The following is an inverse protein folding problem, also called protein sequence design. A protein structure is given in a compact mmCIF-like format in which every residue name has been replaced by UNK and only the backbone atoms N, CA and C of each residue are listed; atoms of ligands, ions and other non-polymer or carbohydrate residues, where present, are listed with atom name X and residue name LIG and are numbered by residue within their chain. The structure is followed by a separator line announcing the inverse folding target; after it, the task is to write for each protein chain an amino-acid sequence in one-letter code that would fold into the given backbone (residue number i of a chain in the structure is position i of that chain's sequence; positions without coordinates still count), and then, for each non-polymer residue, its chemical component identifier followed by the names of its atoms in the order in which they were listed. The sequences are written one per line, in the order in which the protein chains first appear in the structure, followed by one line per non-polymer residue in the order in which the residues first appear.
data_IF_431854188003
#
_entry.id   IF_431854188003
#
_cell.length_a   1.000
_cell.length_b   1.000
_cell.length_c   1.000
_cell.angle_alpha   90.00
_cell.angle_beta   90.00
_cell.angle_gamma   90.00
#
_symmetry.space_group_name_H-M   'P 1'
#
loop_
_entity.id
_entity.type
_entity.pdbx_description
1 polymer ?
#
# COMPACT_ATOMS: atom_id res chain seq x y z
N UNK A 1 -9.21 -19.19 -41.37
CA UNK A 1 -10.04 -20.45 -41.71
C UNK A 1 -10.12 -21.27 -40.55
N UNK A 2 -11.47 -21.66 -40.41
CA UNK A 2 -12.05 -22.25 -38.76
C UNK A 2 -12.53 -23.57 -39.43
N UNK A 3 -12.29 -24.88 -38.93
CA UNK A 3 -13.00 -25.93 -38.78
C UNK A 3 -12.01 -27.02 -37.53
N UNK A 4 -12.79 -27.66 -37.13
CA UNK A 4 -14.25 -28.28 -36.31
C UNK A 4 -13.80 -28.62 -34.88
N UNK A 5 -14.37 -28.66 -33.82
CA UNK A 5 -15.64 -29.44 -33.67
C UNK A 5 -15.85 -31.11 -34.21
N UNK A 6 -16.14 -31.84 -32.48
CA UNK A 6 -16.18 -32.02 -31.18
C UNK A 6 -15.60 -32.71 -30.49
N UNK A 7 -15.81 -33.36 -29.47
CA UNK A 7 -17.26 -34.04 -29.15
C UNK A 7 -16.77 -34.46 -27.20
N UNK A 8 -17.58 -33.75 -26.57
CA UNK A 8 -17.71 -34.89 -25.22
C UNK A 8 -18.26 -35.93 -25.27
N UNK A 9 -17.65 -37.37 -24.13
CA UNK A 9 -18.68 -38.26 -23.67
C UNK A 9 -16.86 -39.17 -22.67
N UNK A 10 -17.45 -39.92 -21.33
CA UNK A 10 -18.48 -39.51 -20.64
C UNK A 10 -17.77 -40.33 -19.41
N UNK A 11 -18.23 -40.03 -18.06
CA UNK A 11 -18.22 -41.18 -17.35
C UNK A 11 -18.99 -42.50 -16.83
N UNK A 12 -17.77 -43.61 -16.94
CA UNK A 12 -18.17 -44.61 -16.55
C UNK A 12 -17.32 -45.20 -15.63
N UNK A 13 -18.11 -46.09 -14.40
CA UNK A 13 -17.78 -47.28 -14.31
C UNK A 13 -16.12 -47.38 -13.14
N UNK A 14 -16.14 -46.74 -12.23
CA UNK A 14 -15.40 -46.87 -10.82
C UNK A 14 -15.35 -48.27 -10.45
N UNK A 15 -14.58 -49.30 -11.34
CA UNK A 15 -14.02 -50.61 -11.12
C UNK A 15 -12.84 -50.83 -10.69
N UNK A 16 -11.96 -52.09 -9.96
CA UNK A 16 -10.93 -52.08 -9.20
C UNK A 16 -10.22 -52.89 -10.38
N UNK A 17 -8.90 -52.05 -10.36
CA UNK A 17 -7.78 -52.49 -11.23
C UNK A 17 -7.50 -54.07 -10.59
N UNK A 18 -6.98 -54.89 -11.56
CA UNK A 18 -6.30 -56.47 -10.68
C UNK A 18 -4.88 -56.18 -10.82
N UNK A 19 -4.38 -55.09 -10.93
CA UNK A 19 -2.64 -54.56 -11.12
C UNK A 19 -2.34 -55.73 -11.45
N UNK A 20 -2.38 -56.49 -12.21
CA UNK A 20 -1.58 -57.65 -13.03
C UNK A 20 -0.56 -56.79 -13.61
N UNK A 21 0.73 -57.23 -13.47
CA UNK A 21 1.72 -56.55 -14.52
C UNK A 21 1.86 -57.72 -15.60
N UNK A 22 2.52 -56.90 -17.25
CA UNK A 22 2.67 -55.72 -17.60
C UNK A 22 1.25 -55.19 -18.27
N UNK A 23 0.21 -55.90 -18.23
CA UNK A 23 -1.13 -55.39 -18.73
C UNK A 23 -2.25 -55.54 -18.04
N UNK A 24 -2.83 -55.28 -17.14
CA UNK A 24 -4.08 -55.55 -16.42
C UNK A 24 -5.77 -56.02 -17.15
N UNK A 25 -5.88 -57.04 -16.48
CA UNK A 25 -7.02 -57.82 -17.72
C UNK A 25 -7.84 -57.13 -18.55
N UNK A 26 -8.46 -55.81 -17.71
CA UNK A 26 -9.66 -55.14 -18.44
C UNK A 26 -8.82 -53.89 -19.49
N UNK A 27 -7.80 -53.74 -19.48
CA UNK A 27 -6.64 -53.14 -20.29
C UNK A 27 -6.61 -53.81 -21.82
N UNK A 28 -5.90 -54.73 -21.33
CA UNK A 28 -6.05 -56.00 -22.38
C UNK A 28 -7.19 -56.73 -23.34
N UNK A 29 -7.99 -56.13 -22.59
CA UNK A 29 -9.44 -56.93 -23.65
C UNK A 29 -9.74 -55.23 -24.14
N UNK A 30 -9.90 -54.60 -23.76
CA UNK A 30 -9.87 -52.76 -24.31
C UNK A 30 -9.01 -52.43 -24.87
N UNK A 31 -8.06 -53.03 -25.37
CA UNK A 31 -6.70 -52.58 -26.41
C UNK A 31 -6.05 -51.17 -25.54
N UNK A 32 -5.95 -51.12 -24.54
CA UNK A 32 -5.32 -49.88 -23.96
C UNK A 32 -4.28 -50.17 -23.48
N UNK A 33 -3.57 -49.24 -23.41
CA UNK A 33 -1.85 -48.93 -22.45
C UNK A 33 -2.54 -49.47 -20.98
N UNK A 34 -1.53 -49.82 -19.57
CA UNK A 34 -2.10 -49.94 -18.96
C UNK A 34 -0.38 -48.89 -18.07
N UNK A 35 -1.24 -47.55 -17.65
CA UNK A 35 -0.02 -47.26 -16.70
C UNK A 35 -0.19 -47.08 -15.47
N UNK A 36 0.74 -47.53 -14.75
CA UNK A 36 0.82 -48.07 -13.23
C UNK A 36 1.57 -46.85 -13.10
N UNK A 37 0.96 -45.68 -12.33
CA UNK A 37 1.33 -45.26 -11.34
C UNK A 37 2.72 -45.40 -10.33
N UNK A 38 4.17 -45.18 -10.69
CA UNK A 38 5.39 -44.84 -9.32
C UNK A 38 4.79 -44.05 -8.88
N UNK A 39 5.57 -44.09 -7.19
CA UNK A 39 5.43 -43.30 -6.38
C UNK A 39 5.58 -40.99 -6.69
N UNK A 40 4.28 -40.90 -6.89
CA UNK A 40 3.90 -39.51 -6.72
C UNK A 40 4.85 -38.68 -5.87
N UNK A 41 5.62 -38.19 -6.34
CA UNK A 41 6.54 -36.69 -5.74
C UNK A 41 5.47 -35.97 -5.78
N UNK A 42 4.66 -35.35 -5.17
CA UNK A 42 3.82 -34.33 -5.62
C UNK A 42 4.67 -33.09 -6.24
N UNK A 43 4.40 -32.35 -6.72
CA UNK A 43 5.59 -31.07 -7.60
C UNK A 43 5.69 -30.06 -6.43
N UNK A 44 6.88 -29.68 -5.61
CA UNK A 44 6.98 -28.61 -5.22
C UNK A 44 6.15 -27.17 -6.22
N UNK A 45 5.37 -26.44 -5.62
CA UNK A 45 4.49 -25.85 -5.72
C UNK A 45 5.64 -24.03 -5.92
N UNK A 46 6.64 -23.88 -6.68
CA UNK A 46 7.36 -22.98 -6.98
C UNK A 46 6.56 -21.52 -6.81
N UNK A 47 6.40 -20.81 -6.12
CA UNK A 47 5.83 -19.52 -6.18
C UNK A 47 6.29 -18.74 -7.05
N UNK A 48 6.17 -18.38 -8.10
CA UNK A 48 6.35 -17.73 -9.42
C UNK A 48 6.30 -16.14 -8.85
N UNK A 49 6.98 -15.88 -8.52
CA UNK A 49 6.99 -13.84 -8.57
C UNK A 49 7.28 -13.44 -9.89
N UNK A 50 5.87 -12.99 -10.49
CA UNK A 50 6.02 -12.31 -11.67
C UNK A 50 6.73 -11.04 -11.43
N UNK A 51 8.45 -10.98 -11.99
CA UNK A 51 8.68 -9.68 -11.79
C UNK A 51 9.05 -9.02 -13.28
N UNK A 52 8.18 -7.62 -13.14
CA UNK A 52 7.86 -6.84 -14.29
C UNK A 52 9.22 -6.02 -14.92
N UNK A 53 9.95 -6.32 -16.24
CA UNK A 53 11.15 -5.76 -16.19
C UNK A 53 10.61 -5.21 -17.30
N UNK A 54 10.37 -3.82 -17.21
CA UNK A 54 10.73 -2.41 -18.55
C UNK A 54 11.50 -2.66 -19.37
N UNK A 55 11.31 -2.35 -21.04
CA UNK A 55 12.81 -2.60 -22.14
C UNK A 55 13.27 -1.00 -21.80
N UNK A 56 14.36 -0.81 -21.20
CA UNK A 56 14.93 0.48 -21.15
C UNK A 56 16.25 0.25 -22.41
N UNK A 57 16.00 1.54 -22.97
CA UNK A 57 17.22 2.15 -24.10
C UNK A 57 18.68 1.92 -23.57
N UNK A 58 19.63 1.55 -23.87
CA UNK A 58 21.21 1.74 -22.62
C UNK A 58 21.82 2.81 -23.46
N UNK A 59 21.45 4.04 -22.66
CA UNK A 59 22.87 5.50 -22.45
C UNK A 59 23.90 5.07 -21.92
N UNK A 60 24.77 5.96 -22.30
CA UNK A 60 26.08 5.61 -21.23
C UNK A 60 25.98 6.76 -20.03
N UNK A 61 26.45 5.78 -18.97
CA UNK A 61 26.19 6.10 -17.58
C UNK A 61 27.22 7.20 -17.44
N UNK A 62 26.66 8.50 -16.66
CA UNK A 62 27.35 9.56 -16.16
C UNK A 62 26.95 9.74 -14.78
N UNK A 63 26.65 8.78 -13.88
CA UNK A 63 26.67 8.93 -12.73
C UNK A 63 27.36 7.70 -12.05
N UNK A 64 27.82 8.22 -11.12
CA UNK A 64 28.67 7.26 -9.84
C UNK A 64 27.98 6.87 -9.10
N UNK A 65 27.66 5.26 -8.98
CA UNK A 65 26.98 4.68 -7.97
C UNK A 65 27.29 5.43 -6.27
N UNK A 66 28.35 5.81 -5.92
CA UNK A 66 28.50 6.45 -4.91
C UNK A 66 27.41 7.84 -4.45
N UNK A 67 27.26 8.80 -5.53
CA UNK A 67 26.45 9.91 -5.18
C UNK A 67 24.78 9.31 -5.17
N UNK A 68 24.16 8.36 -5.54
CA UNK A 68 22.80 8.02 -5.41
C UNK A 68 22.95 7.54 -4.24
N UNK A 69 23.89 6.73 -3.27
CA UNK A 69 24.00 6.47 -1.60
C UNK A 69 23.79 7.71 -0.89
N UNK A 70 25.23 8.70 -1.11
CA UNK A 70 25.17 9.94 -0.59
C UNK A 70 23.70 10.60 -0.73
N UNK A 71 22.93 10.67 -1.60
CA UNK A 71 21.93 11.76 -1.66
C UNK A 71 20.89 11.08 -0.91
N UNK A 72 20.28 9.26 -0.80
CA UNK A 72 19.62 9.13 -0.43
C UNK A 72 20.10 9.13 1.30
N UNK A 73 21.53 8.84 1.77
CA UNK A 73 21.78 9.21 3.64
C UNK A 73 21.19 10.64 3.65
N UNK A 74 21.69 11.48 2.84
CA UNK A 74 21.49 13.02 3.35
C UNK A 74 19.97 13.62 2.92
N UNK A 75 19.28 13.19 2.15
CA UNK A 75 17.37 14.09 2.04
C UNK A 75 16.77 13.27 1.85
N UNK A 76 16.96 11.65 1.25
CA UNK A 76 15.82 10.73 1.18
C UNK A 76 15.43 9.62 2.63
N UNK A 77 16.13 9.70 3.41
CA UNK A 77 16.08 8.32 4.30
C UNK A 77 15.22 9.38 5.30
N UNK A 78 15.48 10.30 5.75
CA UNK A 78 15.36 11.21 6.70
C UNK A 78 13.42 11.51 6.18
N UNK A 79 13.32 12.36 5.40
CA UNK A 79 11.93 12.05 4.93
C UNK A 79 10.69 10.91 4.12
N UNK A 80 11.37 10.25 4.38
CA UNK A 80 10.50 8.99 4.11
C UNK A 80 10.08 8.15 5.59
N UNK A 81 11.51 8.04 6.18
CA UNK A 81 11.76 7.46 7.20
C UNK A 81 10.16 8.38 8.64
N UNK A 82 10.34 9.37 8.83
CA UNK A 82 9.64 9.97 9.53
C UNK A 82 9.33 9.98 11.16
N UNK A 83 8.67 10.05 12.10
CA UNK A 83 8.90 9.56 13.08
C UNK A 83 8.91 8.27 13.77
N UNK A 84 8.45 7.26 12.76
CA UNK A 84 8.17 5.76 13.10
C UNK A 84 9.19 4.67 12.38
N UNK A 85 9.62 4.93 11.20
CA UNK A 85 10.59 3.69 10.70
C UNK A 85 11.75 4.05 10.65
N UNK A 86 12.36 4.87 10.91
CA UNK A 86 14.10 5.47 11.26
C UNK A 86 14.75 4.27 10.98
N UNK A 87 14.23 3.07 11.80
CA UNK A 87 14.87 2.22 12.10
C UNK A 87 15.30 0.80 10.67
N UNK A 88 14.59 1.32 10.00
CA UNK A 88 14.38 0.71 9.04
C UNK A 88 14.84 1.62 7.20
N UNK A 89 14.62 2.87 7.27
CA UNK A 89 14.66 3.38 5.66
C UNK A 89 16.54 4.16 6.39
N UNK A 90 16.31 4.46 7.85
CA UNK A 90 18.18 5.08 8.05
C UNK A 90 18.94 3.76 8.39
N UNK A 91 18.62 3.05 9.09
CA UNK A 91 19.67 1.88 9.26
C UNK A 91 19.94 0.79 8.97
N UNK A 92 18.54 0.11 8.51
CA UNK A 92 19.02 -1.37 7.77
C UNK A 92 19.31 -1.07 6.37
N UNK A 93 18.57 -0.31 5.49
CA UNK A 93 18.30 0.26 3.82
C UNK A 93 19.96 0.11 3.66
N UNK A 94 20.47 1.46 4.97
CA UNK A 94 21.80 1.72 4.44
C UNK A 94 22.99 0.44 4.58
N UNK A 95 23.11 -0.29 5.73
CA UNK A 95 23.61 -1.56 6.26
C UNK A 95 23.49 -2.56 5.00
N UNK A 96 22.93 -2.35 4.21
CA UNK A 96 21.86 -3.26 3.09
C UNK A 96 22.44 -2.88 1.46
N UNK A 97 22.52 -1.82 1.38
CA UNK A 97 23.02 -0.81 0.88
C UNK A 97 24.76 -1.65 0.32
N UNK A 98 25.34 -1.17 0.94
CA UNK A 98 26.55 -1.54 1.60
C UNK A 98 26.96 -3.34 0.91
N UNK A 99 25.95 -3.87 1.32
CA UNK A 99 26.89 -5.35 1.30
C UNK A 99 26.17 -5.93 -0.17
N UNK A 100 24.54 -5.91 -0.67
CA UNK A 100 23.77 -5.71 -1.65
C UNK A 100 23.54 -5.42 -2.86
N UNK A 101 23.87 -5.47 -3.65
CA UNK A 101 23.98 -4.71 -5.21
C UNK A 101 22.70 -4.06 -5.74
N UNK A 102 21.26 -5.22 -5.51
CA UNK A 102 20.22 -5.12 -5.45
C UNK A 102 19.89 -4.27 -4.90
N UNK A 103 19.84 -3.87 -3.62
CA UNK A 103 19.30 -2.76 -2.82
C UNK A 103 20.19 -1.59 -3.33
N UNK A 104 21.46 -1.53 -3.39
CA UNK A 104 22.16 -0.48 -3.43
C UNK A 104 21.53 0.35 -4.93
N UNK A 105 21.36 -0.40 -5.83
CA UNK A 105 20.43 0.03 -7.44
C UNK A 105 19.37 0.79 -6.87
N UNK A 106 18.00 -0.38 -6.41
CA UNK A 106 16.94 0.44 -5.48
C UNK A 106 17.31 1.72 -5.43
N UNK A 107 18.43 1.96 -4.06
CA UNK A 107 18.26 3.06 -3.77
C UNK A 107 18.53 3.86 -4.54
N UNK A 108 19.52 3.52 -4.89
CA UNK A 108 20.21 5.16 -6.48
C UNK A 108 18.74 5.15 -6.91
N UNK A 109 18.36 4.17 -7.71
CA UNK A 109 16.74 4.71 -8.50
C UNK A 109 15.85 5.89 -7.94
N UNK A 110 15.59 5.52 -6.34
CA UNK A 110 14.60 6.40 -5.14
C UNK A 110 15.30 7.78 -5.22
N UNK A 111 16.77 8.37 -4.90
CA UNK A 111 17.66 9.00 -5.23
C UNK A 111 17.41 9.71 -6.28
N UNK A 112 17.61 9.00 -7.60
CA UNK A 112 17.26 9.77 -8.99
C UNK A 112 15.72 10.39 -8.90
N UNK A 113 14.63 9.62 -8.86
CA UNK A 113 13.45 9.89 -8.51
C UNK A 113 13.11 10.96 -7.53
N UNK A 114 13.80 10.93 -6.67
CA UNK A 114 13.15 12.66 -5.70
C UNK A 114 14.21 13.05 -6.16
N UNK A 115 15.25 13.80 -6.67
CA UNK A 115 15.99 14.67 -6.87
C UNK A 115 14.86 15.54 -8.11
N UNK A 116 13.94 15.15 -8.39
CA UNK A 116 12.80 15.66 -9.30
C UNK A 116 11.95 14.90 -9.10
N UNK A 117 11.04 14.56 -8.04
CA UNK A 117 9.48 13.62 -8.21
C UNK A 117 8.39 14.39 -9.47
N UNK A 118 8.65 15.75 -10.18
CA UNK A 118 7.71 15.83 -10.85
C UNK A 118 7.62 15.04 -12.61
N UNK A 119 9.22 14.73 -12.67
CA UNK A 119 9.61 13.86 -13.76
C UNK A 119 9.93 12.48 -13.11
N UNK A 120 9.66 11.98 -11.97
CA UNK A 120 10.39 11.18 -11.85
C UNK A 120 9.65 9.99 -12.44
N UNK A 121 8.38 9.74 -12.97
CA UNK A 121 7.90 8.54 -13.83
C UNK A 121 8.67 8.33 -14.98
N UNK A 122 9.06 9.87 -15.69
CA UNK A 122 9.90 9.68 -16.72
C UNK A 122 11.61 9.85 -16.88
N UNK A 123 12.12 9.49 -15.41
CA UNK A 123 13.40 9.55 -15.32
C UNK A 123 14.51 8.88 -15.58
N UNK A 124 15.66 9.00 -16.69
CA UNK A 124 15.94 7.73 -17.33
C UNK A 124 17.08 6.91 -16.16
N UNK A 125 17.69 7.52 -15.11
CA UNK A 125 18.61 7.12 -14.24
C UNK A 125 17.74 6.58 -13.56
N UNK A 126 16.75 6.53 -12.72
CA UNK A 126 15.57 5.77 -12.18
C UNK A 126 14.74 4.72 -12.71
N UNK A 127 14.85 4.65 -13.77
CA UNK A 127 14.40 3.56 -14.88
C UNK A 127 15.44 1.92 -14.98
N UNK A 128 16.65 2.83 -15.81
CA UNK A 128 18.03 2.01 -15.77
C UNK A 128 18.57 1.31 -14.32
N UNK A 129 18.74 2.34 -13.15
CA UNK A 129 19.04 1.50 -12.22
C UNK A 129 18.06 0.75 -11.36
N UNK A 130 16.90 1.04 -11.43
CA UNK A 130 15.75 -0.11 -11.29
C UNK A 130 15.45 -1.11 -11.98
N UNK A 131 16.00 -1.00 -12.90
CA UNK A 131 15.44 -2.22 -13.97
C UNK A 131 17.08 -3.44 -13.60
N UNK A 132 17.81 -2.56 -13.69
CA UNK A 132 19.27 -3.28 -12.79
C UNK A 132 19.09 -3.70 -11.69
N UNK A 133 18.40 -3.02 -10.30
CA UNK A 133 18.11 -3.31 -8.91
C UNK A 133 17.32 -4.89 -9.48
N UNK A 134 16.55 -4.85 -10.09
CA UNK A 134 15.72 -5.89 -10.51
C UNK A 134 15.89 -7.62 -11.11
N UNK A 135 16.96 -6.91 -12.04
CA UNK A 135 18.11 -8.19 -12.94
C UNK A 135 18.80 -8.74 -11.49
N UNK A 136 19.06 -7.99 -10.87
CA UNK A 136 20.49 -8.73 -9.58
C UNK A 136 19.56 -9.39 -8.49
N UNK A 137 18.25 -9.10 -8.44
CA UNK A 137 17.52 -9.04 -7.45
C UNK A 137 16.81 -11.07 -8.09
N UNK A 138 16.57 -10.88 -8.95
CA UNK A 138 16.19 -11.95 -9.90
C UNK A 138 17.36 -13.45 -9.94
N UNK A 139 18.17 -13.16 -10.34
CA UNK A 139 19.84 -14.07 -9.99
C UNK A 139 20.01 -14.17 -8.71
N UNK A 140 19.52 -13.30 -7.57
CA UNK A 140 19.98 -13.72 -6.40
C UNK A 140 18.89 -14.42 -5.46
N UNK A 141 17.69 -14.57 -6.31
CA UNK A 141 16.17 -15.79 -5.87
C UNK A 141 16.82 -16.91 -6.15
N UNK A 142 17.15 -16.58 -7.75
CA UNK A 142 17.69 -17.86 -8.34
C UNK A 142 18.69 -18.90 -7.46
N UNK A 143 19.43 -18.21 -7.21
CA UNK A 143 21.08 -18.60 -6.38
C UNK A 143 20.42 -19.28 -5.39
N UNK A 144 19.82 -18.71 -4.76
CA UNK A 144 19.54 -18.48 -3.01
C UNK A 144 17.87 -18.70 -2.88
N UNK A 145 16.84 -19.49 -3.34
CA UNK A 145 15.65 -19.59 -3.26
C UNK A 145 15.08 -18.96 -1.46
N UNK A 146 15.66 -19.69 -0.39
CA UNK A 146 14.88 -19.71 0.75
C UNK A 146 15.45 -18.44 1.35
N UNK A 147 16.68 -17.15 0.99
CA UNK A 147 16.68 -16.04 1.60
C UNK A 147 16.03 -14.81 1.44
N UNK A 148 14.66 -14.99 2.36
CA UNK A 148 13.09 -13.56 2.08
C UNK A 148 14.07 -12.26 2.32
N UNK A 149 15.36 -11.93 3.49
CA UNK A 149 15.19 -10.56 3.68
C UNK A 149 15.48 -9.73 2.50
N UNK A 150 16.39 -9.96 2.00
CA UNK A 150 16.82 -9.17 0.34
C UNK A 150 15.86 -8.65 -0.26
N UNK A 151 14.75 -10.06 -0.83
CA UNK A 151 13.76 -9.82 -1.71
C UNK A 151 12.68 -8.73 -1.38
N UNK A 152 12.28 -8.48 0.48
CA UNK A 152 11.22 -8.42 0.88
C UNK A 152 11.85 -6.81 1.37
N UNK A 153 13.05 -6.36 0.99
CA UNK A 153 14.00 -4.91 1.22
C UNK A 153 13.43 -4.36 0.25
N UNK A 154 13.87 -5.30 -1.38
CA UNK A 154 13.55 -4.64 -2.12
C UNK A 154 12.11 -4.33 -2.65
N UNK A 155 10.72 -5.51 -2.59
CA UNK A 155 9.89 -4.71 -2.58
C UNK A 155 9.03 -3.65 -1.83
N UNK A 156 10.02 -3.56 -0.42
CA UNK A 156 9.49 -2.42 -0.14
C UNK A 156 9.94 -1.04 -0.80
N UNK A 157 11.30 -1.21 -1.38
CA UNK A 157 12.29 -0.28 -2.29
C UNK A 157 11.11 0.09 -3.51
N UNK A 158 10.96 -1.06 -4.26
CA UNK A 158 10.33 -0.67 -5.58
C UNK A 158 8.82 -0.20 -5.11
N UNK A 159 8.27 -0.52 -4.31
CA UNK A 159 6.84 0.38 -3.49
C UNK A 159 6.75 1.33 -3.58
N UNK A 160 7.87 2.03 -2.75
CA UNK A 160 8.34 3.62 -2.55
C UNK A 160 8.78 4.06 -3.94
N UNK A 161 9.73 3.54 -5.02
CA UNK A 161 9.98 4.13 -6.21
C UNK A 161 8.32 4.28 -7.16
N UNK A 162 7.84 3.56 -7.04
CA UNK A 162 6.77 3.31 -7.80
C UNK A 162 5.30 4.52 -7.41
N UNK A 163 5.68 4.50 -5.67
CA UNK A 163 4.64 5.63 -5.34
C UNK A 163 5.37 7.10 -5.75
N UNK A 164 6.46 7.17 -6.05
CA UNK A 164 7.03 8.29 -6.57
C UNK A 164 6.94 8.44 -8.11
N UNK A 165 6.73 7.69 -8.58
CA UNK A 165 6.38 7.66 -9.93
C UNK A 165 4.81 7.91 -10.47
N UNK A 166 4.00 7.45 -9.06
CA UNK A 166 2.67 7.24 -9.26
C UNK A 166 1.93 6.07 -9.87
N UNK A 167 2.94 5.28 -10.24
CA UNK A 167 2.60 3.97 -10.79
C UNK A 167 1.51 3.30 -9.86
N UNK A 168 0.63 3.45 -9.71
CA UNK A 168 -0.33 3.00 -8.48
C UNK A 168 -0.11 1.28 -8.77
N UNK A 169 -0.70 0.76 -9.84
CA UNK A 169 -0.81 -0.58 -10.00
C UNK A 169 0.53 -1.72 -9.80
N UNK A 170 2.15 -1.50 -10.11
CA UNK A 170 3.45 -1.52 -9.97
C UNK A 170 3.19 -1.63 -9.04
N UNK A 171 2.92 -0.73 -7.80
CA UNK A 171 2.98 -0.41 -5.98
C UNK A 171 2.32 -1.52 -5.54
N UNK A 172 1.44 -1.28 -6.02
CA UNK A 172 0.46 -2.93 -5.94
C UNK A 172 0.87 -4.08 -5.78
N UNK A 173 1.08 -4.88 -6.76
CA UNK A 173 2.09 -5.83 -7.44
C UNK A 173 2.96 -6.01 -6.64
N UNK A 174 4.33 -5.02 -5.82
CA UNK A 174 5.54 -5.28 -5.62
C UNK A 174 4.68 -5.30 -3.69
N UNK A 175 3.96 -4.90 -3.37
CA UNK A 175 2.95 -4.71 -2.67
C UNK A 175 2.57 -6.14 -2.01
N UNK A 176 1.75 -6.78 -3.02
CA UNK A 176 1.40 -8.16 -2.93
C UNK A 176 2.44 -9.27 -2.97
N UNK A 177 3.23 -9.21 -3.65
CA UNK A 177 4.87 -9.70 -3.97
C UNK A 177 5.27 -9.68 -2.44
N UNK A 178 5.61 -8.59 -1.60
CA UNK A 178 5.81 -8.50 -0.31
C UNK A 178 5.36 -9.35 0.82
N UNK A 179 3.66 -9.53 0.77
CA UNK A 179 3.15 -10.07 1.64
C UNK A 179 3.14 -11.50 1.79
N UNK A 180 3.61 -12.16 0.18
CA UNK A 180 3.42 -13.59 -0.03
C UNK A 180 5.04 -14.20 0.29
N UNK A 181 5.92 -13.04 0.19
CA UNK A 181 7.12 -13.78 0.71
C UNK A 181 6.99 -13.92 2.42
N UNK A 182 6.96 -13.02 3.29
CA UNK A 182 6.27 -12.78 4.57
C UNK A 182 5.32 -14.16 4.98
N UNK A 183 4.47 -14.82 3.98
CA UNK A 183 3.88 -15.80 4.27
C UNK A 183 4.85 -17.27 4.19
N UNK A 184 5.24 -17.32 2.85
CA UNK A 184 6.53 -18.29 2.73
C UNK A 184 7.62 -18.28 3.63
N UNK A 185 8.18 -16.83 3.78
CA UNK A 185 8.97 -17.51 5.31
C UNK A 185 8.60 -17.81 6.34
N UNK A 186 7.45 -17.35 6.95
CA UNK A 186 6.62 -17.90 8.39
C UNK A 186 6.70 -19.53 8.04
N UNK A 187 6.00 -20.10 7.07
CA UNK A 187 5.70 -21.54 6.62
C UNK A 187 7.41 -22.14 6.61
N UNK A 188 7.88 -21.43 6.11
CA UNK A 188 9.34 -22.11 6.22
C UNK A 188 9.77 -22.22 7.92
N UNK A 189 9.73 -21.15 8.72
CA UNK A 189 10.49 -21.42 9.71
C UNK A 189 9.38 -22.08 11.19
N UNK A 190 8.29 -22.33 10.35
CA UNK A 190 7.37 -23.38 11.45
C UNK A 190 7.60 -24.85 11.23
N UNK A 191 7.82 -25.32 9.69
CA UNK A 191 8.34 -26.09 9.21
C UNK A 191 9.57 -26.14 9.97
N UNK A 192 10.93 -25.81 10.04
CA UNK A 192 12.77 -25.93 10.27
C UNK A 192 12.78 -25.37 10.75
N UNK A 193 13.59 -25.57 12.09
CA UNK A 193 14.18 -24.41 12.53
C UNK A 193 14.92 -23.87 11.77
N UNK A 194 15.07 -22.16 12.23
CA UNK A 194 16.28 -21.85 11.18
C UNK A 194 17.39 -21.49 12.06
N UNK A 195 18.64 -21.98 11.19
CA UNK A 195 20.21 -21.75 11.63
C UNK A 195 20.61 -20.15 12.09
N UNK A 196 21.47 -20.29 12.76
CA UNK A 196 21.65 -18.70 13.24
C UNK A 196 21.26 -17.46 12.75
N UNK A 197 22.04 -17.68 11.75
CA UNK A 197 22.29 -16.08 10.52
C UNK A 197 20.46 -16.34 10.29
N UNK A 198 19.82 -17.28 9.36
CA UNK A 198 18.25 -17.24 9.12
C UNK A 198 17.45 -16.59 10.21
N UNK A 199 17.77 -17.06 11.66
CA UNK A 199 17.14 -16.53 13.01
C UNK A 199 17.27 -15.19 12.74
N UNK A 200 18.52 -14.57 12.78
CA UNK A 200 18.50 -13.32 12.52
C UNK A 200 17.74 -12.38 11.56
N UNK A 201 17.67 -13.10 10.20
CA UNK A 201 16.81 -12.92 9.23
C UNK A 201 15.58 -12.81 9.16
N UNK A 202 15.31 -13.55 10.14
CA UNK A 202 13.79 -13.60 10.62
C UNK A 202 13.25 -12.70 11.63
N UNK A 203 14.04 -12.68 12.55
CA UNK A 203 13.98 -12.02 13.83
C UNK A 203 13.78 -10.20 13.22
N UNK A 204 14.78 -9.78 12.33
CA UNK A 204 15.23 -8.51 10.94
C UNK A 204 13.66 -8.55 10.57
N UNK A 205 13.18 -9.44 9.99
CA UNK A 205 11.39 -9.39 9.08
C UNK A 205 10.97 -8.93 9.92
N UNK A 206 10.82 -9.63 11.05
CA UNK A 206 9.32 -9.53 12.34
C UNK A 206 9.44 -8.24 12.97
N UNK A 207 10.52 -8.06 13.36
CA UNK A 207 10.75 -6.35 13.84
C UNK A 207 10.62 -5.10 12.99
N UNK A 208 11.74 -5.46 12.02
CA UNK A 208 12.03 -3.93 10.80
C UNK A 208 11.19 -3.93 9.75
N UNK A 209 10.78 -5.25 9.06
CA UNK A 209 10.06 -5.06 7.51
C UNK A 209 8.24 -5.22 7.89
N UNK A 210 8.11 -6.35 8.78
CA UNK A 210 6.65 -6.47 9.10
C UNK A 210 5.84 -4.92 9.37
N UNK A 211 6.08 -4.34 10.11
CA UNK A 211 5.74 -3.01 10.69
C UNK A 211 5.62 -1.79 9.65
N UNK A 212 6.56 -1.68 8.51
CA UNK A 212 6.51 -1.02 7.42
C UNK A 212 5.79 -1.54 6.32
N UNK A 213 5.75 -2.85 6.12
CA UNK A 213 4.89 -3.21 4.96
C UNK A 213 3.10 -3.00 5.37
N UNK A 214 3.03 -3.23 6.70
CA UNK A 214 2.08 -3.26 7.48
C UNK A 214 1.38 -1.55 7.27
N UNK A 215 1.93 -0.75 7.85
CA UNK A 215 2.22 0.47 7.52
C UNK A 215 1.89 1.12 5.86
N UNK A 216 2.57 0.48 4.94
CA UNK A 216 2.15 1.12 3.65
C UNK A 216 1.35 0.08 2.81
N UNK A 217 1.07 -0.88 3.52
CA UNK A 217 0.00 -1.47 2.48
C UNK A 217 -1.85 -0.91 3.12
N UNK A 218 -1.85 0.07 4.33
CA UNK A 218 -2.74 1.09 4.55
C UNK A 218 -2.72 2.09 3.70
N UNK A 219 -1.85 2.71 3.00
CA UNK A 219 -1.96 3.59 2.06
C UNK A 219 -2.42 2.66 0.88
N UNK A 220 -2.60 1.61 0.41
CA UNK A 220 -2.50 1.15 -0.71
C UNK A 220 -4.44 0.45 -0.45
N UNK A 221 -4.59 0.75 1.14
CA UNK A 221 -6.19 0.08 1.16
C UNK A 221 -7.06 1.53 0.72
N UNK A 222 -6.64 3.09 0.77
CA UNK A 222 -6.82 4.10 -0.11
C UNK A 222 -7.48 3.59 -1.60
N UNK A 223 -6.90 2.56 -2.17
CA UNK A 223 -6.27 2.73 -3.11
C UNK A 223 -7.58 1.31 -3.74
N UNK A 224 -8.40 0.69 -2.81
CA UNK A 224 -9.45 -0.40 -2.72
C UNK A 224 -8.58 -1.45 -2.59
N UNK A 225 -7.33 -2.03 -2.57
CA UNK A 225 -7.18 -3.39 -2.50
C UNK A 225 -6.75 -3.93 -0.78
N UNK A 226 -7.40 -4.74 -0.61
CA UNK A 226 -7.11 -5.28 0.33
C UNK A 226 -5.91 -6.67 0.81
N UNK A 227 -5.17 -5.99 1.87
CA UNK A 227 -4.17 -7.44 1.59
C UNK A 227 -3.90 -7.70 3.38
N UNK A 228 -4.06 -8.98 3.10
CA UNK A 228 -3.76 -9.87 4.15
C UNK A 228 -3.53 -9.61 5.96
N UNK A 229 -3.56 -9.86 7.05
CA UNK A 229 -3.40 -9.19 8.42
C UNK A 229 -1.59 -10.13 8.99
N UNK A 230 -1.09 -8.96 8.97
CA UNK A 230 0.06 -9.83 9.58
C UNK A 230 -0.23 -9.35 10.64
N UNK A 231 -0.21 -10.31 11.48
CA UNK A 231 0.50 -10.78 12.85
C UNK A 231 1.63 -10.47 13.09
N UNK A 232 1.77 -9.56 14.22
CA UNK A 232 3.17 -8.90 14.82
C UNK A 232 2.57 -8.29 16.46
N UNK A 233 3.77 -8.80 17.24
CA UNK A 233 3.12 -8.81 18.49
C UNK A 233 3.47 -7.48 19.51
N UNK A 234 3.79 -6.79 18.50
CA UNK A 234 3.97 -5.18 18.88
C UNK A 234 2.70 -4.29 18.72
N UNK A 235 2.43 -4.34 20.10
CA UNK A 235 0.64 -3.45 20.00
C UNK A 235 0.87 -2.55 20.18
N UNK A 236 1.83 -1.41 19.18
CA UNK A 236 1.64 -0.01 19.18
C UNK A 236 0.44 0.76 19.09
N UNK A 237 -0.08 1.82 19.66
CA UNK A 237 -1.06 2.54 19.30
C UNK A 237 -1.59 3.21 17.84
N UNK A 238 -0.55 3.11 16.60
CA UNK A 238 -0.27 3.42 15.29
C UNK A 238 -1.36 2.16 14.33
N UNK A 239 -0.46 0.63 15.12
CA UNK A 239 -0.67 -0.91 14.57
C UNK A 239 -2.22 -0.80 15.02
N UNK A 240 -3.34 -0.57 16.14
CA UNK A 240 -4.60 -1.10 16.27
C UNK A 240 -5.36 0.41 15.85
N UNK A 241 -5.13 1.15 15.38
CA UNK A 241 -5.80 2.70 14.47
C UNK A 241 -6.00 2.24 12.98
N UNK A 242 -4.69 1.72 12.96
CA UNK A 242 -4.45 0.81 11.21
C UNK A 242 -5.10 -0.31 10.88
N UNK A 243 -5.71 -1.48 12.10
CA UNK A 243 -6.70 -2.42 11.46
C UNK A 243 -7.73 -1.92 11.94
N UNK A 244 -8.03 -1.22 12.96
CA UNK A 244 -9.36 -0.75 12.61
C UNK A 244 -9.76 -0.22 11.53
N UNK A 245 -9.22 0.80 11.03
CA UNK A 245 -9.46 0.70 9.83
C UNK A 245 -9.29 0.09 8.09
N UNK A 246 -8.32 -1.53 8.49
CA UNK A 246 -8.65 -2.46 7.58
C UNK A 246 -9.78 -2.94 8.34
N UNK A 247 -10.63 -3.34 9.07
CA UNK A 247 -11.90 -3.85 8.89
C UNK A 247 -12.46 -2.62 8.89
N UNK A 248 -13.03 -1.55 8.41
CA UNK A 248 -13.80 -0.71 8.13
C UNK A 248 -13.66 -0.70 6.62
N UNK A 249 -12.27 -1.02 6.00
CA UNK A 249 -12.28 -1.18 4.52
C UNK A 249 -12.62 -2.64 3.89
N UNK A 250 -13.03 -3.52 4.53
CA UNK A 250 -13.10 -4.47 4.64
C UNK A 250 -14.93 -5.00 4.65
N UNK A 251 -15.64 -3.93 5.59
CA UNK A 251 -16.90 -3.59 5.90
C UNK A 251 -17.62 -3.06 4.75
N UNK A 252 -16.73 -2.22 3.56
CA UNK A 252 -16.72 -1.12 2.92
C UNK A 252 -18.43 -0.71 2.15
N UNK A 253 -18.20 0.31 1.91
CA UNK A 253 -19.54 1.14 1.40
C UNK A 253 -19.75 0.40 -0.37
N UNK A 254 -19.33 -0.28 -0.98
CA UNK A 254 -19.39 -1.13 -1.87
C UNK A 254 -20.68 -1.97 -1.62
N UNK A 255 -20.87 -2.26 -0.26
CA UNK A 255 -21.90 -3.31 -0.18
C UNK A 255 -23.42 -2.14 0.15
N UNK A 256 -23.27 -1.14 0.90
CA UNK A 256 -24.43 0.02 0.76
C UNK A 256 -24.51 0.57 -0.83
N UNK A 257 -23.82 0.49 -1.51
CA UNK A 257 -24.46 1.15 -2.82
C UNK A 257 -24.46 -0.27 -3.82
N UNK A 258 -24.71 -1.38 -3.60
CA UNK A 258 -25.22 -2.53 -4.30
C UNK A 258 -26.48 -3.07 -3.10
N UNK A 259 -26.87 -2.19 -2.73
CA UNK A 259 -28.10 -2.93 -1.38
C UNK A 259 -27.60 -4.16 -0.85
N UNK A 260 -26.15 -4.33 -0.30
CA UNK A 260 -26.28 -6.11 -0.41
C UNK A 260 -25.76 -5.66 1.16
N UNK A 261 -26.10 -4.86 1.91
CA UNK A 261 -25.64 -5.18 3.16
C UNK A 261 -26.50 -6.11 3.91
N UNK A 262 -26.01 -7.02 5.06
CA UNK A 262 -26.16 -7.76 5.54
C UNK A 262 -26.41 -7.96 7.04
N UNK A 263 -26.89 -8.23 7.99
CA UNK A 263 -26.73 -8.26 9.71
C UNK A 263 -25.33 -8.44 9.76
N UNK A 264 -24.45 -9.32 9.21
CA UNK A 264 -22.79 -9.00 9.43
C UNK A 264 -22.29 -8.14 9.44
N UNK A 265 -22.64 -7.33 8.65
CA UNK A 265 -21.81 -6.43 8.70
C UNK A 265 -22.27 -4.25 9.43
N UNK A 266 -23.90 -4.75 10.40
CA UNK A 266 -23.96 -4.04 11.16
C UNK A 266 -23.14 -4.42 12.39
N UNK A 267 -22.77 -5.67 12.49
CA UNK A 267 -22.37 -6.64 14.08
C UNK A 267 -20.62 -5.85 13.80
N UNK A 268 -19.91 -6.29 12.62
CA UNK A 268 -19.10 -5.81 12.52
C UNK A 268 -18.64 -4.29 12.47
N UNK A 269 -19.44 -3.50 11.85
CA UNK A 269 -19.68 -2.15 12.15
C UNK A 269 -19.23 -2.01 13.49
N UNK A 270 -20.70 -2.39 14.60
CA UNK A 270 -20.38 -2.31 16.12
C UNK A 270 -19.35 -2.07 16.45
N UNK A 271 -18.82 -3.72 16.23
CA UNK A 271 -17.22 -4.17 16.52
C UNK A 271 -16.40 -2.97 16.62
N UNK A 272 -15.90 -2.81 15.06
CA UNK A 272 -14.81 -1.77 14.99
C UNK A 272 -15.18 -0.32 15.25
N UNK A 273 -16.04 -0.17 16.08
CA UNK A 273 -16.54 1.34 16.44
C UNK A 273 -16.35 0.73 17.80
N UNK A 274 -16.64 -0.01 18.55
CA UNK A 274 -16.46 -0.21 19.97
C UNK A 274 -14.42 -0.25 20.01
N UNK A 275 -14.24 -1.30 18.83
CA UNK A 275 -12.95 -0.67 18.87
C UNK A 275 -11.78 0.22 19.03
N UNK A 276 -12.43 1.54 17.75
CA UNK A 276 -11.81 2.35 17.98
C UNK A 276 -12.00 3.62 18.88
N UNK A 277 -13.51 3.69 20.04
CA UNK A 277 -13.65 4.01 21.29
C UNK A 277 -12.40 3.52 22.25
N UNK A 278 -12.28 2.51 22.17
CA UNK A 278 -11.45 1.80 22.95
C UNK A 278 -10.20 2.25 22.73
N UNK A 279 -9.40 2.68 21.47
CA UNK A 279 -8.30 3.23 21.09
C UNK A 279 -8.25 4.34 21.11
N UNK A 280 -9.34 5.04 21.19
CA UNK A 280 -9.30 6.33 21.86
C UNK A 280 -9.17 6.41 23.25
N UNK A 281 -9.61 5.82 23.87
CA UNK A 281 -9.69 6.14 25.31
C UNK A 281 -8.32 5.53 26.08
N UNK A 282 -7.72 4.04 25.21
CA UNK A 282 -5.95 4.20 25.51
C UNK A 282 -4.93 5.36 25.17
N UNK A 283 -5.46 5.72 24.08
CA UNK A 283 -4.40 7.17 23.57
C UNK A 283 -4.31 8.02 24.67
N UNK A 284 -5.75 8.74 24.83
CA UNK A 284 -5.85 9.71 25.74
C UNK A 284 -4.87 9.63 26.87
N UNK A 285 -5.19 8.03 27.40
CA UNK A 285 -4.51 7.86 28.75
C UNK A 285 -3.01 7.42 28.45
N UNK A 286 -2.37 7.14 27.28
CA UNK A 286 -1.05 7.33 27.42
C UNK A 286 -0.66 8.33 27.33
N UNK A 287 -1.43 9.70 26.61
CA UNK A 287 -0.78 11.15 25.93
C UNK A 287 -0.88 11.85 27.65
N UNK A 288 -1.73 11.34 28.93
CA UNK A 288 -1.62 11.84 29.88
C UNK A 288 -0.29 11.69 30.60
N UNK A 289 -0.05 10.49 30.37
CA UNK A 289 1.14 9.87 30.99
C UNK A 289 2.74 10.49 30.20
N UNK A 290 2.54 10.88 29.08
CA UNK A 290 3.73 10.92 28.82
C UNK A 290 4.62 12.32 29.39
N UNK A 291 5.71 12.90 29.67
CA UNK A 291 6.26 13.89 29.99
C UNK A 291 6.34 14.88 28.57
N UNK A 292 6.47 16.23 29.01
CA UNK A 292 6.88 17.69 28.19
C UNK A 292 7.56 16.93 27.02
N UNK A 293 8.63 16.66 27.41
CA UNK A 293 9.47 16.72 26.41
C UNK A 293 9.10 15.18 25.14
N UNK A 294 8.71 14.58 25.34
CA UNK A 294 8.15 12.83 25.14
C UNK A 294 6.80 13.80 24.00
N UNK A 295 6.01 14.20 24.51
CA UNK A 295 4.59 15.27 24.18
C UNK A 295 5.30 16.20 22.98
N UNK A 296 6.27 16.83 23.13
CA UNK A 296 6.68 17.89 22.61
C UNK A 296 7.04 17.31 21.38
N UNK A 297 8.54 15.74 21.43
CA UNK A 297 8.83 15.51 20.16
C UNK A 297 8.17 14.68 19.80
N UNK A 298 7.11 14.15 19.93
CA UNK A 298 6.00 13.29 19.14
C UNK A 298 4.59 14.28 18.55
N UNK A 299 5.22 15.98 18.88
CA UNK A 299 3.35 16.29 18.63
C UNK A 299 3.24 16.41 17.21
N UNK A 300 3.76 15.94 16.37
CA UNK A 300 3.26 15.96 14.90
C UNK A 300 3.06 14.36 14.88
N UNK A 301 3.06 13.51 15.37
CA UNK A 301 2.66 11.85 15.59
C UNK A 301 1.53 12.15 16.05
N UNK A 302 1.52 12.62 17.56
CA UNK A 302 0.60 13.00 18.41
C UNK A 302 -1.19 13.51 17.16
N UNK A 303 -0.53 14.59 16.83
CA UNK A 303 -1.76 15.05 15.34
C UNK A 303 -2.21 14.51 14.32
N UNK A 304 -1.26 13.74 14.05
CA UNK A 304 -1.58 12.58 12.90
C UNK A 304 -2.24 11.37 13.61
N UNK A 305 -1.97 11.26 14.18
CA UNK A 305 -2.63 10.53 14.68
C UNK A 305 -4.92 10.30 15.35
N UNK A 306 -4.67 12.08 15.95
CA UNK A 306 -6.08 12.73 16.18
C UNK A 306 -6.87 12.79 14.39
N UNK A 307 -6.15 13.46 13.75
CA UNK A 307 -6.54 13.30 12.49
C UNK A 307 -7.13 11.91 11.86
N UNK A 308 -5.99 10.86 11.95
CA UNK A 308 -6.40 9.73 10.86
C UNK A 308 -7.76 9.14 12.02
N UNK A 309 -7.76 8.87 13.53
CA UNK A 309 -9.10 8.79 14.08
C UNK A 309 -9.91 9.62 13.41
N UNK A 310 -10.06 10.48 13.81
CA UNK A 310 -11.58 11.40 13.38
C UNK A 310 -11.95 11.06 11.70
N UNK A 311 -11.09 11.07 10.91
CA UNK A 311 -11.95 10.37 9.10
C UNK A 311 -12.03 8.97 9.59
N UNK A 312 -11.78 8.14 10.43
CA UNK A 312 -11.71 6.81 10.73
C UNK A 312 -13.14 6.73 10.72
N UNK A 313 -13.57 7.72 12.30
CA UNK A 313 -14.60 7.45 13.22
C UNK A 313 -16.02 8.24 11.71
N UNK A 314 -15.65 8.96 11.30
CA UNK A 314 -16.94 10.10 10.76
C UNK A 314 -17.10 8.59 9.61
N UNK A 315 -16.39 8.21 8.93
CA UNK A 315 -16.15 7.10 7.43
C UNK A 315 -16.80 5.42 8.68
N UNK A 316 -16.65 5.07 9.94
CA UNK A 316 -16.96 4.01 10.00
C UNK A 316 -18.83 4.57 10.87
N UNK A 317 -19.08 5.46 11.34
CA UNK A 317 -20.32 5.91 10.84
C UNK A 317 -20.98 6.00 10.10
N UNK A 318 -20.70 6.17 8.86
CA UNK A 318 -21.96 6.19 7.57
C UNK A 318 -21.24 5.01 6.52
N UNK A 319 -20.51 4.33 6.93
CA UNK A 319 -20.14 3.45 5.79
C UNK A 319 -20.87 2.36 5.19
N UNK A 320 -22.32 2.17 5.78
CA UNK A 320 -23.41 1.22 5.18
C UNK A 320 -24.21 1.91 5.34
N UNK A 321 -24.16 3.29 5.00
CA UNK A 321 -25.31 4.15 4.19
C UNK A 321 -25.00 4.80 2.99
N UNK A 322 -25.67 4.42 1.80
CA UNK A 322 -25.52 5.61 0.65
C UNK A 322 -26.26 6.99 1.04
N UNK A 323 -26.94 7.09 1.78
CA UNK A 323 -27.23 8.80 2.27
C UNK A 323 -26.22 9.62 2.49
N UNK A 324 -26.45 10.48 0.90
CA UNK A 324 -24.58 11.85 0.58
C UNK A 324 -25.03 13.12 2.21
N UNK A 325 -25.90 12.81 2.85
CA UNK A 325 -26.31 13.67 3.79
C UNK A 325 -25.80 12.78 5.38
N UNK A 326 -25.81 11.99 5.18
CA UNK A 326 -24.97 11.20 6.87
C UNK A 326 -23.80 11.28 7.88
N UNK A 327 -23.61 12.48 6.26
CA UNK A 327 -21.80 13.15 7.20
C UNK A 327 -21.86 14.42 7.35
N UNK A 328 -23.48 14.92 7.05
CA UNK A 328 -23.64 16.33 7.75
C UNK A 328 -23.21 16.98 9.05
N UNK A 329 -23.48 15.69 9.96
CA UNK A 329 -23.74 15.70 11.53
C UNK A 329 -22.43 15.84 12.10
N UNK A 330 -21.13 15.20 11.29
CA UNK A 330 -19.71 15.32 11.70
C UNK A 330 -19.18 16.56 11.13
N UNK A 331 -19.70 17.84 10.81
CA UNK A 331 -19.45 19.11 10.63
C UNK A 331 -18.25 19.49 11.56
N UNK A 332 -18.33 19.14 13.13
CA UNK A 332 -17.09 19.84 13.96
C UNK A 332 -16.08 18.53 13.93
N UNK A 333 -16.03 17.10 13.68
CA UNK A 333 -14.81 16.21 13.66
C UNK A 333 -14.30 17.15 12.06
N UNK A 334 -14.79 17.27 11.32
CA UNK A 334 -14.36 17.85 10.23
C UNK A 334 -13.55 19.66 10.49
N UNK A 335 -14.02 20.32 10.95
CA UNK A 335 -13.62 21.63 11.09
C UNK A 335 -12.36 21.09 12.25
N UNK A 336 -12.56 19.94 13.14
CA UNK A 336 -11.34 19.49 13.82
C UNK A 336 -10.21 18.85 13.25
N UNK A 337 -10.57 18.04 11.85
CA UNK A 337 -9.77 17.26 10.94
C UNK A 337 -8.60 18.76 10.10
N UNK A 338 -9.38 19.81 9.91
CA UNK A 338 -8.76 20.56 9.00
C UNK A 338 -7.89 21.59 10.20
N UNK A 339 -8.57 21.85 11.48
CA UNK A 339 -7.51 22.71 12.54
C UNK A 339 -6.51 21.45 12.99
N UNK A 340 -6.31 20.96 12.89
CA UNK A 340 -5.20 19.86 13.56
C UNK A 340 -3.90 19.96 11.96
N UNK A 341 -4.73 19.81 11.08
CA UNK A 341 -3.93 19.17 9.77
C UNK A 341 -3.07 20.44 9.79
N UNK A 342 -3.76 22.20 9.78
CA UNK A 342 -3.05 23.52 9.65
C UNK A 342 -2.08 23.77 11.11
N UNK A 343 -1.48 22.94 11.80
CA UNK A 343 -0.89 22.67 12.57
C UNK A 343 0.29 21.91 12.00
N UNK A 344 -0.03 21.30 11.62
CA UNK A 344 1.22 20.19 10.70
C UNK A 344 1.61 21.51 9.42
N UNK A 345 1.03 21.47 9.00
CA UNK A 345 1.17 22.59 7.37
C UNK A 345 2.00 23.96 7.70
N UNK A 346 1.19 24.67 8.97
CA UNK A 346 1.85 25.72 9.56
C UNK A 346 3.78 25.33 9.76
N UNK A 347 3.95 24.45 10.26
CA UNK A 347 5.71 24.40 10.63
C UNK A 347 6.13 24.34 9.69
N UNK A 348 5.83 23.99 8.27
CA UNK A 348 6.43 23.56 6.37
C UNK A 348 6.52 25.16 6.22
N UNK A 349 5.84 26.12 6.51
CA UNK A 349 6.08 27.71 5.93
C UNK A 349 7.05 28.48 7.04
N UNK A 350 7.68 27.95 8.38
CA UNK A 350 8.31 28.21 9.25
C UNK A 350 9.68 27.47 9.35
N UNK A 351 10.25 26.72 8.58
CA UNK A 351 11.50 26.04 8.57
C UNK A 351 11.92 26.94 7.51
N UNK A 352 13.50 27.50 7.78
CA UNK A 352 14.04 27.61 6.51
C UNK A 352 15.00 27.04 5.42
N UNK A 353 14.14 27.47 4.38
CA UNK A 353 14.37 27.00 2.98
C UNK A 353 15.97 27.32 2.62
N UNK A 354 16.51 26.02 3.00
CA UNK A 354 17.71 26.46 2.44
C UNK A 354 18.20 25.88 0.46
N UNK A 355 18.50 26.88 0.49
CA UNK A 355 19.00 27.28 -1.54
C UNK A 355 18.81 25.44 -1.84
N UNK A 356 19.41 24.33 -0.88
CA UNK A 356 19.33 22.96 -1.73
C UNK A 356 18.06 22.56 -1.18
N UNK A 357 17.36 22.98 -0.40
CA UNK A 357 16.27 22.26 0.09
C UNK A 357 15.22 22.80 -0.54
N UNK A 358 14.87 22.49 -1.87
CA UNK A 358 13.39 22.27 -2.23
C UNK A 358 12.02 21.73 -1.14
N UNK A 359 11.50 21.99 -1.30
CA UNK A 359 10.28 21.99 -0.24
C UNK A 359 10.04 20.46 -0.24
N UNK A 360 10.32 19.80 0.12
CA UNK A 360 10.14 18.07 0.13
C UNK A 360 8.83 17.73 -0.26
N UNK A 361 8.89 17.51 -1.45
CA UNK A 361 7.99 17.03 -2.20
C UNK A 361 7.36 15.98 -2.16
N UNK A 362 7.98 14.87 -1.88
CA UNK A 362 7.50 13.57 -1.41
C UNK A 362 7.44 13.29 0.29
N UNK A 363 6.65 12.56 0.57
CA UNK A 363 6.57 11.98 1.84
C UNK A 363 5.63 10.80 2.00
N UNK A 364 5.85 10.11 3.04
CA UNK A 364 4.87 8.81 3.31
C UNK A 364 4.50 9.02 4.78
N UNK A 365 4.71 10.47 5.57
CA UNK A 365 4.55 10.13 6.67
C UNK A 365 3.47 11.60 7.08
N UNK A 366 3.46 12.36 6.03
CA UNK A 366 2.93 13.42 5.53
C UNK A 366 1.38 13.35 5.43
N UNK A 367 0.49 12.10 5.88
CA UNK A 367 -0.30 11.32 5.30
C UNK A 367 -1.74 12.41 5.50
N UNK A 368 -1.40 13.76 5.10
CA UNK A 368 -2.66 14.42 5.93
C UNK A 368 -3.88 15.05 4.49
N UNK A 369 -3.25 14.56 3.20
CA UNK A 369 -3.80 14.49 2.05
C UNK A 369 -5.13 13.36 1.87
N UNK A 370 -5.14 12.49 2.08
CA UNK A 370 -6.50 11.77 2.20
C UNK A 370 -7.97 12.21 3.04
N UNK A 371 -7.73 12.60 4.47
CA UNK A 371 -7.94 13.61 5.61
C UNK A 371 -8.87 14.79 5.11
N UNK A 372 -7.82 15.50 4.50
CA UNK A 372 -8.17 16.32 3.89
C UNK A 372 -9.10 16.50 2.82
N UNK A 373 -8.67 15.61 1.90
CA UNK A 373 -9.25 15.38 0.42
C UNK A 373 -11.00 14.91 0.91
N UNK A 374 -11.07 13.94 1.95
CA UNK A 374 -12.08 13.14 2.40
C UNK A 374 -13.23 14.36 2.91
N UNK A 375 -12.41 15.40 3.98
CA UNK A 375 -12.94 16.42 4.49
C UNK A 375 -13.75 17.36 3.44
N UNK A 376 -12.89 17.82 2.14
CA UNK A 376 -13.23 18.90 0.94
C UNK A 376 -14.05 18.28 0.00
N UNK A 377 -14.38 16.87 -0.02
CA UNK A 377 -15.38 16.03 -0.95
C UNK A 377 -16.60 15.16 0.25
N UNK A 378 -16.80 15.47 1.61
CA UNK A 378 -17.82 15.14 2.45
C UNK A 378 -18.24 16.02 3.11
N UNK A 379 -17.86 17.06 3.77
CA UNK A 379 -18.32 18.19 4.55
C UNK A 379 -19.00 19.50 3.61
N UNK A 380 -20.50 19.26 3.83
CA UNK A 380 -21.35 20.42 3.17
C UNK A 380 -20.83 22.07 3.44
N UNK A 381 -20.01 21.96 4.30
CA UNK A 381 -19.74 23.60 5.49
C UNK A 381 -18.46 24.03 3.79
N UNK A 382 -19.06 25.61 3.14
CA UNK A 382 -18.48 25.91 2.16
C UNK A 382 -17.29 26.46 2.91
N UNK A 383 -16.94 26.84 4.05
CA UNK A 383 -15.85 27.25 4.42
C UNK A 383 -14.69 26.49 4.74
N UNK A 384 -14.91 25.04 5.68
CA UNK A 384 -14.80 23.85 5.94
C UNK A 384 -13.86 23.02 4.70
N UNK A 385 -14.35 23.00 3.36
CA UNK A 385 -14.45 22.85 2.20
C UNK A 385 -13.07 23.26 1.75
N UNK A 386 -13.36 24.66 1.66
CA UNK A 386 -12.04 25.89 0.94
C UNK A 386 -10.59 25.66 1.61
N UNK A 387 -11.04 25.53 3.04
CA UNK A 387 -9.75 25.72 3.92
C UNK A 387 -9.16 24.51 4.26
N UNK A 388 -9.92 23.37 3.96
CA UNK A 388 -8.85 21.57 3.39
C UNK A 388 -8.58 21.78 2.21
N UNK A 389 -9.01 22.14 0.87
CA UNK A 389 -8.74 22.48 -0.03
C UNK A 389 -7.49 23.21 0.03
N UNK A 390 -7.36 24.55 0.34
CA UNK A 390 -5.80 25.19 0.78
C UNK A 390 -4.77 24.47 1.32
N UNK A 391 -4.76 23.61 2.87
CA UNK A 391 -4.14 23.01 3.26
C UNK A 391 -3.50 21.37 2.43
N UNK A 392 -4.79 20.98 1.19
CA UNK A 392 -4.06 20.10 0.46
C UNK A 392 -3.43 20.77 -0.69
N UNK A 393 -3.31 21.88 -0.98
CA UNK A 393 -2.47 22.75 -2.33
C UNK A 393 -1.01 23.09 -1.37
N UNK A 394 -1.18 22.84 0.12
CA UNK A 394 0.16 23.23 0.81
C UNK A 394 0.88 22.24 1.49
N UNK A 395 0.16 20.99 1.19
CA UNK A 395 0.74 19.29 1.30
C UNK A 395 2.20 19.11 0.32
N UNK A 396 3.06 18.18 0.96
CA UNK A 396 3.87 18.00 -0.34
C UNK A 396 2.79 17.16 -2.01
N UNK A 397 3.63 17.42 -2.90
CA UNK A 397 3.07 16.80 -4.27
C UNK A 397 2.90 15.80 -4.14
N UNK A 398 3.52 14.52 -3.60
CA UNK A 398 3.46 12.74 -3.23
C UNK A 398 3.05 12.73 -1.71
N UNK A 399 1.85 12.74 -1.12
CA UNK A 399 2.00 11.96 0.29
C UNK A 399 1.67 10.07 -0.24
N UNK A 400 2.64 9.35 -0.48
CA UNK A 400 2.73 8.49 -1.03
C UNK A 400 2.58 8.43 -2.27
N UNK A 401 1.30 7.27 -2.43
CA UNK A 401 0.39 7.39 -4.34
C UNK A 401 -0.19 8.69 -3.78
N UNK A 402 -0.88 9.33 -2.89
CA UNK A 402 -1.61 10.26 -2.95
C UNK A 402 -0.90 11.45 -3.66
N UNK A 403 -1.79 12.38 -4.86
CA UNK A 403 -0.99 13.30 -5.09
C UNK A 403 -1.84 14.45 -5.06
N UNK A 404 -1.13 15.66 -4.41
CA UNK A 404 -1.96 16.94 -3.54
C UNK A 404 -2.60 17.27 -5.03
N UNK A 405 -2.28 17.65 -6.57
CA UNK A 405 -2.84 18.36 -7.58
C UNK A 405 -3.73 17.67 -7.90
N UNK A 406 -3.97 16.05 -8.18
CA UNK A 406 -4.69 15.43 -8.13
C UNK A 406 -6.02 15.56 -7.42
N UNK A 407 -5.53 15.20 -6.30
CA UNK A 407 -6.91 15.37 -5.11
C UNK A 407 -7.56 17.39 -4.84
N UNK A 408 -6.61 18.18 -4.65
CA UNK A 408 -7.03 19.32 -5.38
C UNK A 408 -7.84 19.50 -6.46
N UNK A 409 -7.44 19.08 -7.89
CA UNK A 409 -8.96 18.86 -8.84
C UNK A 409 -9.52 17.99 -8.69
N UNK A 410 -10.00 16.96 -8.18
CA UNK A 410 -10.80 15.90 -7.82
C UNK A 410 -11.65 17.06 -6.90
N UNK A 411 -11.40 17.57 -5.75
CA UNK A 411 -12.11 17.65 -4.95
C UNK A 411 -12.98 19.12 -5.16
N UNK A 412 -11.84 20.10 -5.97
CA UNK A 412 -12.41 21.15 -7.00
C UNK A 412 -13.61 20.82 -7.47
N UNK A 413 -13.66 19.97 -8.00
CA UNK A 413 -14.44 19.57 -9.45
C UNK A 413 -15.84 19.08 -8.29
N UNK A 414 -15.98 18.47 -7.38
CA UNK A 414 -17.06 18.04 -5.96
C UNK A 414 -16.97 19.19 -5.27
N UNK A 415 -16.50 19.94 -5.37
CA UNK A 415 -17.05 21.19 -4.30
C UNK A 415 -18.20 22.37 -5.95
N UNK A 416 -17.56 22.43 -7.26
CA UNK A 416 -18.43 23.23 -7.93
C UNK A 416 -19.79 22.26 -8.56
N UNK A 417 -19.86 21.15 -8.14
CA UNK A 417 -20.46 20.36 -8.66
C UNK A 417 -21.93 20.39 -7.65
N UNK A 418 -21.55 20.52 -6.57
CA UNK A 418 -22.56 20.34 -5.45
C UNK A 418 -22.43 22.41 -4.69
N UNK A 419 -22.20 23.05 -5.05
CA UNK A 419 -22.31 24.35 -4.49
C UNK A 419 -23.00 24.93 -5.72
N UNK A 420 -22.32 24.63 -7.22
CA UNK A 420 -23.08 25.31 -7.91
C UNK A 420 -24.25 24.78 -9.02
N UNK A 421 -25.33 25.95 -9.35
CA UNK A 421 -26.42 24.75 -10.03
C UNK A 421 -26.20 24.70 -11.08
N UNK A 422 -26.44 23.10 -12.10
CA UNK A 422 -26.55 22.75 -12.97
C UNK A 422 -27.13 23.40 -14.39
N UNK A 423 -26.42 23.61 -15.32
CA UNK A 423 -26.11 21.76 -16.01
C UNK A 423 -24.37 22.07 -16.52
N UNK A 424 -24.42 21.26 -17.18
CA UNK A 424 -22.54 21.08 -17.57
C UNK A 424 -22.35 21.10 -19.14
N UNK A 425 -21.51 21.47 -19.53
CA UNK A 425 -20.92 20.93 -21.01
C UNK A 425 -21.24 19.62 -21.70
N UNK A 426 -20.99 19.62 -23.35
CA UNK A 426 -21.27 18.71 -23.97
C UNK A 426 -20.69 16.87 -23.38
N UNK A 427 -20.00 16.98 -22.57
CA UNK A 427 -19.55 15.90 -22.12
C UNK A 427 -19.51 15.04 -20.66
N UNK A 428 -20.45 15.11 -19.30
CA UNK A 428 -20.03 13.53 -19.04
C UNK A 428 -21.51 12.85 -18.93
N UNK A 429 -22.00 11.77 -18.73
CA UNK A 429 -22.94 11.07 -18.43
C UNK A 429 -23.72 11.00 -17.28
N UNK A 430 -24.57 10.99 -17.05
CA UNK A 430 -26.07 11.40 -15.78
C UNK A 430 -25.37 10.29 -14.76
N UNK A 431 -24.45 9.73 -14.26
CA UNK A 431 -24.13 8.63 -13.67
C UNK A 431 -23.28 9.45 -12.45
N UNK A 432 -23.56 10.61 -12.32
CA UNK A 432 -22.55 11.16 -11.75
C UNK A 432 -22.84 10.82 -9.85
N UNK A 433 -23.89 10.63 -9.52
CA UNK A 433 -24.02 10.19 -8.37
C UNK A 433 -23.51 8.85 -7.81
N UNK A 434 -24.21 7.97 -8.70
CA UNK A 434 -23.43 6.89 -8.37
C UNK A 434 -22.26 6.38 -8.77
N UNK A 435 -21.12 7.29 -9.67
CA UNK A 435 -19.87 7.56 -9.76
C UNK A 435 -18.76 7.71 -8.57
N UNK A 436 -19.56 9.06 -8.10
CA UNK A 436 -19.05 9.92 -6.87
C UNK A 436 -19.09 8.59 -5.37
N UNK A 437 -19.51 7.47 -5.58
CA UNK A 437 -19.52 6.76 -4.14
C UNK A 437 -17.98 6.07 -4.04
N UNK A 438 -17.28 5.57 -5.15
CA UNK A 438 -15.35 4.99 -5.32
C UNK A 438 -14.44 5.74 -4.79
N UNK A 439 -14.80 7.03 -4.37
CA UNK A 439 -13.29 8.07 -4.04
C UNK A 439 -12.85 8.07 -3.09
N UNK A 440 -12.08 6.95 -2.38
CA UNK A 440 -11.47 7.08 -1.50
C UNK A 440 -10.37 6.92 -2.15
N UNK A 441 -10.08 6.25 -3.81
CA UNK A 441 -9.06 6.12 -4.28
C UNK A 441 -8.85 6.96 -5.29
N UNK A 442 -7.76 7.65 -5.77
CA UNK A 442 -7.59 8.31 -6.33
C UNK A 442 -6.73 7.46 -7.83
N UNK A 443 -7.45 6.85 -8.20
CA UNK A 443 -6.99 5.98 -9.43
C UNK A 443 -7.00 6.30 -10.62
N UNK A 444 -5.99 6.40 -11.65
CA UNK A 444 -5.70 7.13 -12.88
C UNK A 444 -6.53 6.23 -13.88
N UNK A 445 -7.89 6.03 -14.07
CA UNK A 445 -8.42 5.61 -15.29
C UNK A 445 -9.17 6.52 -16.35
N UNK A 446 -8.46 7.92 -16.76
CA UNK A 446 -8.95 7.68 -18.20
C UNK A 446 -9.18 6.84 -18.87
N UNK A 447 -10.23 6.76 -19.15
CA UNK A 447 -10.74 5.46 -20.39
C UNK A 447 -10.66 6.51 -21.61
N UNK A 448 -10.18 5.94 -22.55
CA UNK A 448 -9.70 6.67 -24.00
C UNK A 448 -10.39 5.79 -24.83
#
# INVERSE_FOLDING_TARGET
MFDKLTVHNEKSSQGQCDESKPLCNRCKIRGRECVYGGTSQLPLTHNVITIYVPTVPKQPTLFAPAEGIDFYCHNVASEISGPFDSDFWATLILQLSQIKPAIRHAITAISAAHKNIAIAHSNPLALQESATAMRVLSKRIENDPNSHLVPLVACLLFTCLEFMRGNVDSALVQMLNGFKIIEASRQSNNIMKPGPILHMDTDTIEKRIVPVLSRLSVLCLTFGQSFPLLKCDSCSARRRLQDTYRGAAVVSTIKAHTFNVLLEDYSGQFVLQCQLQQWRNDFEALLVKLNSSDRESLANAIILLRIHHRSIFIWLSVCLTDECCATDIFTNDFADIVQLASQITGQIDAAPKSPSSNASDFSFEKQTIPPLYYTAIKCRSPSIRRRAMELIRKAPRRGGLWSAHISSKLAERVIEVEEGGLPIGPEFPLDACFILVKWFQPSVHVFG
#
